data_IF_484213858848
#
_entry.id   IF_484213858848
#
_cell.length_a   1.000
_cell.length_b   1.000
_cell.length_c   1.000
_cell.angle_alpha   90.00
_cell.angle_beta   90.00
_cell.angle_gamma   90.00
#
_symmetry.space_group_name_H-M   'P 1'
#
loop_
_entity.id
_entity.type
_entity.pdbx_description
1 polymer ?
#
# COMPACT_ATOMS: atom_id res chain seq x y z
N UNK A 1 -6.30 -7.74 -13.07
CA UNK A 1 -6.49 -6.25 -13.03
C UNK A 1 -5.19 -5.99 -12.94
N UNK A 2 -4.93 -4.96 -13.74
CA UNK A 2 -3.78 -4.10 -13.28
C UNK A 2 -3.92 -3.24 -12.58
N UNK A 3 -2.97 -3.19 -11.56
CA UNK A 3 -3.34 -2.31 -9.91
C UNK A 3 -3.58 -0.39 -10.81
N UNK A 4 -2.87 -0.34 -11.95
CA UNK A 4 -3.40 1.43 -12.79
C UNK A 4 -4.64 1.33 -12.73
N UNK A 5 -5.25 0.52 -13.46
CA UNK A 5 -6.44 0.81 -13.94
C UNK A 5 -8.09 0.70 -12.94
N UNK A 6 -7.08 -0.47 -11.82
CA UNK A 6 -8.39 -1.18 -10.76
C UNK A 6 -8.10 0.37 -9.74
N UNK A 7 -7.11 1.24 -9.76
CA UNK A 7 -7.11 2.44 -8.92
C UNK A 7 -8.04 3.14 -9.26
N UNK A 8 -7.55 3.64 -10.65
CA UNK A 8 -8.21 4.61 -11.70
C UNK A 8 -9.86 4.51 -11.30
N UNK A 9 -10.45 3.59 -11.50
CA UNK A 9 -11.77 3.33 -11.14
C UNK A 9 -12.27 3.64 -10.19
N UNK A 10 -11.08 2.78 -8.55
CA UNK A 10 -11.99 2.83 -7.64
C UNK A 10 -11.63 4.73 -6.53
N UNK A 11 -10.44 5.38 -7.98
CA UNK A 11 -11.15 6.71 -7.00
C UNK A 11 -11.93 7.73 -8.37
N UNK A 12 -12.49 7.23 -9.06
CA UNK A 12 -13.87 8.00 -9.69
C UNK A 12 -14.95 8.22 -8.78
N UNK A 13 -15.21 9.10 -8.96
CA UNK A 13 -16.82 9.41 -8.66
C UNK A 13 -17.55 8.91 -9.56
N UNK A 14 -18.57 8.22 -9.25
CA UNK A 14 -19.76 7.83 -9.75
C UNK A 14 -20.56 8.99 -10.08
N UNK A 15 -21.63 8.41 -11.00
CA UNK A 15 -22.70 9.69 -11.50
C UNK A 15 -23.49 9.92 -10.54
N UNK A 16 -23.72 8.70 -9.63
CA UNK A 16 -24.56 8.70 -8.35
C UNK A 16 -23.98 8.78 -6.63
N UNK A 17 -24.01 9.18 -5.85
CA UNK A 17 -23.42 9.18 -5.03
C UNK A 17 -23.67 8.54 -4.14
N UNK A 18 -23.31 7.45 -2.98
CA UNK A 18 -23.89 6.62 -2.15
C UNK A 18 -24.92 7.16 -1.38
N UNK A 19 -25.99 6.91 -0.85
CA UNK A 19 -26.41 7.47 0.52
C UNK A 19 -25.83 7.20 1.48
N UNK A 20 -25.52 8.27 2.33
CA UNK A 20 -24.78 8.22 3.08
C UNK A 20 -24.77 9.89 3.75
N UNK A 21 -24.34 9.81 5.32
CA UNK A 21 -23.92 11.05 5.34
C UNK A 21 -23.09 12.31 5.18
N UNK A 22 -22.12 11.95 4.52
CA UNK A 22 -21.67 12.84 3.77
C UNK A 22 -20.45 11.47 2.65
N UNK A 23 -19.97 11.93 2.00
CA UNK A 23 -18.88 11.88 0.92
C UNK A 23 -17.48 12.85 1.16
N UNK A 24 -16.74 11.84 1.37
CA UNK A 24 -15.04 12.77 1.39
C UNK A 24 -14.51 12.30 0.09
N UNK A 25 -14.28 12.80 -0.56
CA UNK A 25 -13.58 12.78 -1.69
C UNK A 25 -12.94 13.81 -2.43
N UNK A 26 -11.95 14.62 -2.47
CA UNK A 26 -11.13 15.38 -3.34
C UNK A 26 -11.29 15.52 -4.96
N UNK A 27 -11.74 14.17 -5.42
CA UNK A 27 -11.77 13.75 -6.74
C UNK A 27 -13.75 14.73 -7.26
N UNK A 28 -14.46 14.64 -6.54
CA UNK A 28 -15.50 14.77 -6.80
C UNK A 28 -16.01 16.52 -7.43
N UNK A 29 -16.42 16.08 -8.25
CA UNK A 29 -17.09 16.98 -9.37
C UNK A 29 -17.20 18.50 -8.39
N UNK A 30 -17.08 19.87 -8.88
CA UNK A 30 -17.65 20.91 -7.60
C UNK A 30 -16.62 20.89 -6.35
N UNK A 31 -15.86 19.93 -6.02
CA UNK A 31 -15.21 19.99 -4.43
C UNK A 31 -14.19 21.15 -4.84
N UNK A 32 -14.08 22.15 -4.20
CA UNK A 32 -13.51 23.10 -3.58
C UNK A 32 -11.71 22.77 -3.26
N UNK A 33 -11.67 21.64 -2.68
CA UNK A 33 -10.65 21.05 -2.34
C UNK A 33 -9.23 21.41 -3.06
N UNK A 34 -8.22 22.29 -2.85
CA UNK A 34 -7.20 22.24 -3.89
C UNK A 34 -6.50 21.17 -4.36
N UNK A 35 -5.87 20.16 -3.30
CA UNK A 35 -4.88 19.08 -3.64
C UNK A 35 -5.72 17.55 -4.15
N UNK A 36 -5.69 17.14 -5.05
CA UNK A 36 -5.98 16.44 -5.57
C UNK A 36 -5.74 14.83 -5.14
N UNK A 37 -4.41 15.01 -5.08
CA UNK A 37 -3.09 13.37 -4.74
C UNK A 37 -3.19 12.81 -3.43
N UNK A 38 -3.99 13.21 -2.59
CA UNK A 38 -4.27 12.83 -1.64
C UNK A 38 -4.59 11.23 -1.65
N UNK A 39 -3.83 9.76 -1.17
CA UNK A 39 -4.00 8.59 -0.78
C UNK A 39 -5.39 8.54 0.13
N UNK A 40 -6.24 7.50 0.21
CA UNK A 40 -7.48 7.04 0.78
C UNK A 40 -6.45 7.50 2.56
N UNK A 41 -5.46 7.14 2.77
CA UNK A 41 -5.32 7.61 4.28
C UNK A 41 -5.16 9.19 4.50
N UNK A 42 -4.42 9.97 3.33
CA UNK A 42 -4.58 11.26 3.90
C UNK A 42 -5.69 11.89 4.22
N UNK A 43 -7.16 11.46 3.04
CA UNK A 43 -8.38 11.82 2.96
C UNK A 43 -8.70 11.67 4.62
N UNK A 44 -8.43 10.31 5.19
CA UNK A 44 -8.74 10.05 6.47
C UNK A 44 -8.32 10.90 7.08
N UNK A 45 -7.14 11.26 7.19
CA UNK A 45 -6.35 12.13 8.16
C UNK A 45 -6.90 13.36 8.45
N UNK A 46 -7.44 14.08 6.97
CA UNK A 46 -8.48 15.19 6.77
C UNK A 46 -9.48 15.23 7.63
N UNK A 47 -10.03 14.18 7.38
CA UNK A 47 -11.75 14.23 7.89
C UNK A 47 -11.02 13.74 9.63
N UNK A 48 -9.99 13.13 10.15
CA UNK A 48 -9.66 13.20 11.67
C UNK A 48 -9.68 14.62 12.48
N UNK A 49 -8.77 15.51 11.68
CA UNK A 49 -8.10 17.03 11.71
C UNK A 49 -9.64 17.61 11.87
N UNK A 50 -10.37 17.48 11.22
CA UNK A 50 -11.65 18.50 11.02
C UNK A 50 -12.70 18.05 12.22
N UNK A 51 -12.86 17.09 12.80
CA UNK A 51 -13.41 16.12 13.48
C UNK A 51 -12.59 16.83 15.19
N UNK A 52 -11.47 16.40 14.94
CA UNK A 52 -11.00 16.90 16.06
C UNK A 52 -10.84 19.25 16.52
N UNK A 53 -10.93 19.43 15.43
CA UNK A 53 -11.04 20.83 15.30
C UNK A 53 -9.83 21.74 15.54
N UNK A 54 -9.65 22.81 15.80
CA UNK A 54 -8.37 23.74 15.39
C UNK A 54 -7.30 23.25 16.80
N UNK A 55 -8.08 23.32 17.85
CA UNK A 55 -7.22 23.02 19.32
C UNK A 55 -6.46 21.82 19.51
N UNK A 56 -6.91 20.77 18.55
CA UNK A 56 -6.38 19.23 18.54
C UNK A 56 -5.23 18.96 17.35
N UNK A 57 -5.33 19.69 16.51
CA UNK A 57 -4.88 19.89 15.16
C UNK A 57 -3.49 19.10 15.24
N UNK A 58 -2.96 20.43 15.95
CA UNK A 58 -1.57 19.74 16.27
C UNK A 58 -0.72 18.22 16.56
N UNK A 59 -1.76 17.79 17.70
CA UNK A 59 -1.76 16.72 18.66
C UNK A 59 -2.34 15.45 17.42
N UNK A 60 -3.05 15.57 17.16
CA UNK A 60 -4.25 14.62 15.96
C UNK A 60 -3.00 14.45 14.48
N UNK A 61 -2.33 15.47 14.26
CA UNK A 61 -1.46 15.46 13.42
C UNK A 61 -0.07 14.49 13.65
N UNK A 62 0.52 14.71 15.13
CA UNK A 62 1.70 14.37 15.66
C UNK A 62 1.42 13.15 15.68
N UNK A 63 0.09 12.31 16.00
CA UNK A 63 -0.20 10.87 16.86
C UNK A 63 -0.94 9.95 14.92
N UNK A 64 -0.72 10.67 13.95
CA UNK A 64 -1.39 9.85 12.82
C UNK A 64 -0.46 10.12 11.36
N UNK A 65 0.41 10.67 11.44
CA UNK A 65 1.93 11.34 10.51
C UNK A 65 2.35 9.93 9.90
N UNK A 66 2.53 9.06 11.24
CA UNK A 66 3.44 7.61 10.76
C UNK A 66 2.29 6.90 9.71
N UNK A 67 1.35 6.64 10.28
CA UNK A 67 0.05 6.01 9.04
C UNK A 67 -0.08 6.49 7.79
N UNK A 68 -0.17 8.03 8.06
CA UNK A 68 -0.38 8.63 6.22
C UNK A 68 0.18 8.71 5.85
N UNK A 69 1.81 8.69 6.35
CA UNK A 69 3.00 8.44 5.52
C UNK A 69 3.16 6.92 4.66
N UNK A 70 2.83 5.60 5.73
CA UNK A 70 3.09 4.72 5.07
C UNK A 70 1.57 4.21 4.21
N UNK A 71 0.73 4.89 4.40
CA UNK A 71 0.08 4.94 3.03
C UNK A 71 -0.05 5.42 1.83
N UNK A 72 0.61 6.72 2.18
CA UNK A 72 0.83 7.46 0.55
C UNK A 72 1.67 7.15 0.18
N UNK A 73 3.10 6.56 0.62
CA UNK A 73 3.76 5.39 0.04
C UNK A 73 3.47 4.74 -0.60
N UNK A 74 2.67 3.83 0.30
CA UNK A 74 2.43 2.45 -0.03
C UNK A 74 1.28 2.58 -1.63
N UNK A 75 0.32 3.58 -1.95
CA UNK A 75 -0.34 3.62 -2.32
C UNK A 75 0.27 4.29 -4.09
N UNK A 76 1.74 4.33 -4.12
CA UNK A 76 2.76 5.18 -4.97
C UNK A 76 2.13 6.72 -5.30
N UNK A 77 1.77 7.33 -4.96
CA UNK A 77 1.40 8.80 -4.34
C UNK A 77 2.33 9.43 -4.53
N UNK A 78 2.20 10.79 -5.90
CA UNK A 78 2.71 11.65 -6.10
C UNK A 78 3.50 12.24 -4.57
N UNK A 79 4.57 12.06 -4.66
CA UNK A 79 5.14 12.65 -2.79
C UNK A 79 5.70 14.52 -3.70
N UNK A 80 4.39 15.19 -3.88
CA UNK A 80 4.54 16.65 -4.28
C UNK A 80 3.22 17.65 -3.49
N UNK A 81 3.39 18.60 -3.10
CA UNK A 81 2.55 19.03 -2.56
C UNK A 81 2.23 18.76 -0.75
N UNK A 82 1.04 18.71 -0.36
CA UNK A 82 0.80 18.15 0.61
C UNK A 82 0.72 16.63 1.17
N UNK A 83 1.27 15.83 0.28
CA UNK A 83 1.81 14.99 0.56
C UNK A 83 3.49 14.62 0.71
N UNK A 84 3.80 15.96 0.27
CA UNK A 84 5.30 15.97 0.28
C UNK A 84 5.41 16.15 2.13
N UNK A 85 4.88 17.04 2.48
CA UNK A 85 4.58 17.27 3.77
C UNK A 85 4.22 15.67 4.72
N UNK A 86 3.27 15.80 4.53
CA UNK A 86 2.46 14.35 5.26
C UNK A 86 3.40 13.26 5.21
N UNK A 87 4.10 13.05 4.23
CA UNK A 87 5.72 11.84 3.99
C UNK A 87 6.84 12.31 4.58
N UNK A 88 7.09 13.85 4.79
CA UNK A 88 8.24 14.22 5.50
C UNK A 88 8.01 13.77 7.55
N UNK A 89 6.88 14.36 7.59
CA UNK A 89 6.17 14.21 9.05
C UNK A 89 6.10 12.89 9.46
N UNK A 90 5.47 12.29 8.57
CA UNK A 90 4.96 10.85 8.95
C UNK A 90 6.76 9.95 9.04
N UNK A 91 7.42 9.82 8.36
CA UNK A 91 9.07 9.38 8.39
C UNK A 91 9.33 9.84 9.69
N UNK A 92 9.43 11.24 10.06
CA UNK A 92 10.03 11.35 11.27
C UNK A 92 8.99 10.98 12.53
N UNK A 93 8.11 10.98 12.12
CA UNK A 93 6.79 9.99 13.06
C UNK A 93 7.42 8.82 13.58
N UNK A 94 7.56 8.25 12.28
CA UNK A 94 8.11 6.76 12.53
C UNK A 94 9.13 6.44 12.85
N UNK A 95 9.80 6.84 12.58
CA UNK A 95 10.93 6.48 13.30
C UNK A 95 11.50 6.63 14.57
N UNK A 96 10.36 7.23 15.63
CA UNK A 96 9.89 7.27 16.62
C UNK A 96 8.85 7.02 17.45
N UNK A 97 8.16 5.78 16.43
CA UNK A 97 6.72 5.49 16.78
C UNK A 97 6.60 4.72 18.18
N UNK A 98 5.57 5.38 18.52
CA UNK A 98 5.15 4.66 20.20
C UNK A 98 4.10 2.94 19.47
N UNK A 99 3.67 3.19 18.38
CA UNK A 99 2.36 2.18 18.18
C UNK A 99 3.30 0.64 18.27
N UNK A 100 2.87 -0.26 19.32
CA UNK A 100 3.82 -1.31 19.68
C UNK A 100 3.63 -2.03 17.98
N UNK A 101 2.48 -2.04 17.45
CA UNK A 101 2.59 -3.04 15.86
C UNK A 101 3.92 -2.53 15.09
N UNK A 102 3.66 -0.89 14.67
CA UNK A 102 4.98 -0.56 13.81
C UNK A 102 6.01 -0.78 14.34
N UNK A 103 6.30 -0.67 15.69
CA UNK A 103 8.19 -1.13 16.30
C UNK A 103 7.83 -2.20 15.69
N UNK A 104 7.32 -3.77 16.24
CA UNK A 104 7.84 -4.47 16.13
C UNK A 104 7.84 -5.40 14.54
N UNK A 105 7.07 -4.69 13.47
CA UNK A 105 7.19 -4.56 12.24
C UNK A 105 8.51 -3.80 11.51
N UNK A 106 8.86 -2.78 12.52
CA UNK A 106 10.06 -2.60 11.84
C UNK A 106 11.48 -3.06 12.61
N UNK A 107 11.53 -3.82 13.97
CA UNK A 107 12.49 -4.75 14.65
C UNK A 107 12.41 -6.12 13.46
N UNK A 108 11.22 -6.75 13.00
CA UNK A 108 11.12 -7.84 12.29
C UNK A 108 11.79 -7.70 10.87
N UNK A 109 12.13 -6.55 9.82
CA UNK A 109 12.12 -6.21 9.10
C UNK A 109 13.51 -5.58 9.24
N UNK A 110 14.44 -5.36 10.19
CA UNK A 110 15.43 -5.15 10.16
C UNK A 110 15.91 -3.85 9.82
N UNK A 111 14.86 -2.80 10.35
CA UNK A 111 15.04 -1.57 10.00
C UNK A 111 14.83 -0.35 11.68
N UNK A 112 14.98 -1.28 13.07
CA UNK A 112 15.18 -0.76 14.09
C UNK A 112 16.12 0.60 14.30
N UNK A 113 17.09 0.16 13.69
CA UNK A 113 18.41 1.09 14.31
C UNK A 113 18.80 2.05 12.99
N UNK A 114 17.86 1.86 11.55
CA UNK A 114 18.42 2.29 10.66
C UNK A 114 17.07 3.90 10.03
N UNK A 115 17.91 4.77 9.42
CA UNK A 115 16.81 5.76 9.02
C UNK A 115 16.02 5.51 8.26
N UNK A 116 14.78 5.59 8.59
CA UNK A 116 13.73 5.71 7.82
C UNK A 116 13.48 6.72 6.95
N UNK A 117 13.19 6.34 5.41
CA UNK A 117 12.83 6.38 4.13
C UNK A 117 12.00 6.17 3.45
N UNK A 118 11.36 6.78 2.77
CA UNK A 118 10.40 6.29 1.63
C UNK A 118 10.70 4.79 0.87
N UNK A 119 11.68 4.79 0.90
CA UNK A 119 12.01 3.54 0.14
C UNK A 119 11.79 2.43 1.21
N UNK A 120 12.69 2.50 2.61
CA UNK A 120 12.06 1.80 3.47
C UNK A 120 10.69 1.32 3.89
N UNK A 121 9.53 2.16 3.79
CA UNK A 121 8.52 2.26 3.94
C UNK A 121 8.39 1.44 2.12
N UNK A 122 8.06 2.10 1.46
CA UNK A 122 7.87 1.56 -0.25
C UNK A 122 8.18 -0.43 -0.15
N UNK A 123 9.60 -0.22 0.24
CA UNK A 123 10.23 -1.90 -0.68
C UNK A 123 9.94 -3.04 0.66
N UNK A 124 10.23 -2.37 2.06
CA UNK A 124 10.26 -2.97 3.25
C UNK A 124 8.53 -3.27 3.92
N UNK A 125 8.32 -2.32 4.39
CA UNK A 125 7.57 -2.19 5.05
C UNK A 125 5.80 -2.30 4.44
N UNK A 126 5.42 -1.48 3.09
CA UNK A 126 4.30 -1.87 2.68
C UNK A 126 3.93 -3.16 2.26
N UNK A 127 5.10 -3.73 1.42
CA UNK A 127 4.78 -5.26 1.28
C UNK A 127 4.12 -6.08 2.08
N UNK A 128 5.13 -5.75 3.56
CA UNK A 128 4.69 -7.25 4.52
C UNK A 128 3.16 -6.53 4.62
N UNK A 129 2.86 -5.29 5.09
CA UNK A 129 1.22 -5.16 4.91
C UNK A 129 0.35 -5.31 4.11
N UNK A 130 0.91 -4.99 2.71
CA UNK A 130 0.29 -5.29 1.80
C UNK A 130 0.00 -7.17 1.54
N UNK A 131 0.80 -7.75 2.24
CA UNK A 131 0.89 -9.16 1.61
C UNK A 131 -0.39 -10.10 2.41
N UNK A 132 -0.54 -9.26 3.61
CA UNK A 132 -1.72 -9.90 4.44
C UNK A 132 -3.33 -10.03 3.64
N UNK A 133 -3.45 -8.38 2.56
CA UNK A 133 -4.59 -8.54 1.82
C UNK A 133 -4.30 -9.58 0.56
N UNK A 134 -3.64 -9.62 0.10
CA UNK A 134 -3.18 -10.34 -1.03
C UNK A 134 -2.97 -11.94 -0.91
N UNK A 135 -2.88 -12.50 0.64
CA UNK A 135 -2.91 -13.76 1.01
C UNK A 135 -4.36 -14.02 1.73
N UNK A 136 -5.08 -12.68 1.84
CA UNK A 136 -6.32 -13.30 2.07
C UNK A 136 -6.71 -13.17 3.81
N UNK A 137 -6.23 -12.52 4.17
CA UNK A 137 -5.46 -12.50 5.74
C UNK A 137 -5.15 -11.18 6.01
N UNK A 138 -6.01 -10.19 5.09
CA UNK A 138 -5.94 -8.34 6.24
C UNK A 138 -6.16 -8.04 7.16
N UNK A 139 -7.02 -8.68 7.42
CA UNK A 139 -7.79 -8.39 9.19
C UNK A 139 -6.18 -8.40 10.42
N UNK A 140 -5.36 -9.23 10.06
CA UNK A 140 -3.81 -9.03 10.25
C UNK A 140 -3.39 -8.11 10.52
N UNK A 141 -2.86 -6.89 9.12
CA UNK A 141 -2.55 -5.76 9.46
C UNK A 141 -3.58 -4.78 10.32
N UNK A 142 -4.67 -5.32 9.98
CA UNK A 142 -5.41 -4.29 10.90
C UNK A 142 -5.11 -4.13 12.13
N UNK A 143 -5.03 -5.51 12.93
CA UNK A 143 -5.10 -5.36 14.14
C UNK A 143 -3.54 -5.17 14.38
N UNK A 144 -2.54 -5.68 14.14
CA UNK A 144 -1.31 -4.81 14.23
C UNK A 144 -0.96 -3.66 14.37
N UNK A 145 -1.50 -2.63 13.65
CA UNK A 145 -1.97 -1.37 13.51
C UNK A 145 -2.58 -0.70 14.61
N UNK A 146 -3.57 -1.46 15.00
CA UNK A 146 -4.54 -0.79 16.15
C UNK A 146 -4.17 -1.58 17.50
N UNK A 147 -3.26 -3.19 17.72
CA UNK A 147 -3.04 -3.34 18.77
C UNK A 147 -1.80 -2.41 19.90
N UNK A 148 -2.75 -2.40 21.24
CA UNK A 148 -1.82 -2.17 22.40
C UNK A 148 -0.79 -2.90 22.95
N UNK A 149 -1.03 -4.13 22.64
CA UNK A 149 -0.23 -5.19 23.34
C UNK A 149 1.10 -5.32 23.07
N UNK A 150 2.22 -4.84 23.36
CA UNK A 150 3.82 -5.40 22.63
C UNK A 150 3.93 -7.11 22.54
N UNK A 151 3.48 -8.01 23.46
CA UNK A 151 3.52 -9.53 23.06
C UNK A 151 2.73 -9.84 21.79
N UNK A 152 1.18 -9.46 21.57
CA UNK A 152 0.57 -9.24 20.07
C UNK A 152 1.25 -8.48 19.22
N UNK A 153 1.54 -7.65 19.42
CA UNK A 153 2.20 -6.89 18.00
C UNK A 153 3.33 -7.56 17.17
N UNK A 154 4.34 -8.23 18.23
CA UNK A 154 5.37 -8.92 18.27
C UNK A 154 4.81 -10.32 17.12
N UNK A 155 3.94 -11.10 18.19
CA UNK A 155 3.22 -12.12 16.89
C UNK A 155 2.66 -11.88 15.83
N UNK A 156 2.38 -10.66 15.51
CA UNK A 156 1.28 -10.24 14.37
C UNK A 156 2.02 -9.89 13.22
N UNK A 157 3.60 -9.09 13.92
CA UNK A 157 4.75 -8.78 13.00
C UNK A 157 5.02 -9.78 12.19
N UNK A 158 5.62 -11.11 13.29
CA UNK A 158 5.98 -11.99 12.65
C UNK A 158 5.45 -12.77 11.21
N UNK A 159 4.22 -12.71 11.90
CA UNK A 159 3.50 -13.57 10.98
C UNK A 159 3.20 -12.50 9.46
N UNK A 160 3.18 -11.67 9.47
CA UNK A 160 3.11 -10.87 8.37
C UNK A 160 4.21 -10.66 7.52
N UNK A 161 5.54 -11.08 8.25
CA UNK A 161 6.31 -11.14 7.52
C UNK A 161 6.48 -12.76 6.94
N UNK A 162 6.18 -13.61 7.38
CA UNK A 162 5.90 -15.12 6.93
C UNK A 162 4.84 -15.06 5.53
N UNK A 163 3.88 -14.11 5.90
CA UNK A 163 2.74 -14.18 4.98
C UNK A 163 3.60 -12.99 3.48
N UNK A 164 4.02 -12.19 3.69
CA UNK A 164 5.19 -11.52 2.86
C UNK A 164 6.40 -12.68 2.34
N UNK A 165 7.06 -13.82 2.35
CA UNK A 165 7.80 -14.55 2.29
C UNK A 165 6.85 -15.71 1.62
N UNK A 166 6.12 -16.32 2.20
CA UNK A 166 5.10 -17.20 1.12
C UNK A 166 4.81 -16.05 0.00
N UNK A 167 4.48 -15.09 0.13
CA UNK A 167 3.70 -14.10 -1.37
C UNK A 167 5.19 -14.06 -2.02
N UNK A 168 6.07 -14.21 -2.10
CA UNK A 168 7.59 -13.97 -2.56
C UNK A 168 8.28 -15.21 -3.30
N UNK A 169 7.75 -15.86 -2.75
CA UNK A 169 8.08 -17.18 -3.44
C UNK A 169 6.90 -17.74 -4.19
N UNK A 170 5.53 -17.30 -3.75
CA UNK A 170 4.96 -17.97 -4.78
C UNK A 170 4.78 -16.93 -6.28
N UNK A 171 4.66 -15.56 -5.98
CA UNK A 171 5.38 -14.70 -7.17
C UNK A 171 6.79 -15.17 -8.10
N UNK A 172 7.75 -15.82 -7.10
CA UNK A 172 9.19 -16.20 -8.10
C UNK A 172 8.37 -17.23 -8.91
N UNK A 173 7.94 -18.71 -8.56
CA UNK A 173 7.60 -19.55 -8.78
C UNK A 173 6.77 -19.22 -10.05
N UNK A 174 5.66 -18.25 -9.94
CA UNK A 174 4.84 -17.93 -11.07
C UNK A 174 5.35 -17.33 -12.25
N UNK A 175 6.70 -16.23 -11.63
CA UNK A 175 7.60 -15.60 -12.65
C UNK A 175 8.14 -16.16 -13.23
N UNK A 176 8.83 -17.15 -12.83
CA UNK A 176 9.41 -18.22 -13.35
C UNK A 176 8.58 -18.96 -14.64
N UNK A 177 7.76 -19.91 -14.22
CA UNK A 177 6.80 -20.41 -15.23
C UNK A 177 6.35 -19.37 -15.97
N UNK A 178 6.09 -18.43 -16.22
CA UNK A 178 5.78 -17.64 -17.05
C UNK A 178 6.70 -17.29 -17.84
N UNK A 179 8.18 -16.94 -18.04
CA UNK A 179 9.29 -16.60 -18.53
C UNK A 179 9.66 -17.56 -19.59
N UNK A 180 9.28 -18.43 -18.75
CA UNK A 180 10.06 -20.24 -19.44
C UNK A 180 8.72 -20.30 -20.66
N UNK A 181 7.59 -19.95 -20.24
CA UNK A 181 6.56 -19.92 -21.66
C UNK A 181 6.61 -19.27 -22.66
N UNK A 182 7.33 -18.05 -22.07
CA UNK A 182 7.02 -16.61 -23.26
C UNK A 182 8.47 -17.14 -24.07
N UNK A 183 9.44 -17.31 -23.49
CA UNK A 183 10.84 -17.56 -24.22
C UNK A 183 10.68 -18.82 -25.06
N UNK A 184 9.40 -19.65 -24.68
CA UNK A 184 9.67 -21.18 -26.03
C UNK A 184 8.91 -20.90 -26.85
N UNK A 185 8.36 -19.45 -27.02
CA UNK A 185 7.48 -19.02 -28.12
C UNK A 185 8.18 -18.48 -29.12
N UNK A 186 7.90 -18.50 -30.35
CA UNK A 186 9.38 -17.86 -31.42
C UNK A 186 9.08 -16.56 -31.68
N UNK A 187 10.22 -16.22 -32.00
CA UNK A 187 10.69 -14.79 -31.89
C UNK A 187 9.94 -13.51 -32.88
N UNK A 188 9.04 -13.43 -32.70
CA UNK A 188 7.89 -12.70 -33.53
C UNK A 188 7.08 -11.76 -32.40
N UNK A 189 7.63 -10.33 -33.26
CA UNK A 189 6.94 -9.38 -32.40
C UNK A 189 6.15 -9.62 -31.57
N UNK A 190 5.90 -9.47 -30.41
CA UNK A 190 4.91 -9.67 -29.15
C UNK A 190 3.93 -8.29 -28.75
N UNK A 191 2.59 -8.28 -29.45
CA UNK A 191 2.06 -7.39 -29.35
C UNK A 191 1.48 -6.90 -28.14
N UNK A 192 0.74 -8.28 -27.42
CA UNK A 192 0.68 -8.22 -26.08
C UNK A 192 0.98 -9.96 -25.37
N UNK A 193 0.64 -10.00 -24.01
CA UNK A 193 1.09 -11.38 -23.44
C UNK A 193 -0.33 -12.38 -22.76
N UNK A 194 -0.53 -13.02 -23.16
CA UNK A 194 -2.16 -13.91 -22.05
C UNK A 194 -1.34 -14.91 -21.53
N UNK A 195 -1.53 -15.31 -20.47
CA UNK A 195 -0.70 -16.02 -19.61
C UNK A 195 -1.97 -16.88 -18.36
N UNK A 196 -1.86 -17.97 -18.48
CA UNK A 196 -3.31 -18.59 -17.36
C UNK A 196 -2.53 -19.67 -17.04
N UNK A 197 -2.81 -20.46 -15.47
CA UNK A 197 -2.16 -21.25 -14.96
C UNK A 197 -3.30 -21.40 -13.47
N UNK A 198 -3.83 -22.71 -13.46
CA UNK A 198 -5.00 -22.93 -12.88
C UNK A 198 -4.82 -22.93 -11.47
N UNK A 199 -3.19 -23.04 -10.98
CA UNK A 199 -2.82 -23.27 -9.43
C UNK A 199 -2.55 -21.88 -9.11
N UNK A 200 -2.12 -20.75 -9.97
CA UNK A 200 -1.63 -19.48 -9.56
C UNK A 200 -3.01 -18.25 -8.62
N UNK A 201 -2.40 -18.13 -7.67
CA UNK A 201 -2.88 -17.29 -6.84
C UNK A 201 -3.21 -16.18 -7.00
N UNK A 202 -4.23 -15.77 -7.21
CA UNK A 202 -5.14 -14.70 -8.08
C UNK A 202 -4.75 -13.08 -6.96
N UNK A 203 -4.19 -13.21 -5.94
CA UNK A 203 -3.39 -11.82 -5.13
C UNK A 203 -2.17 -11.47 -5.50
N UNK A 204 -1.77 -12.39 -6.59
CA UNK A 204 -0.10 -12.32 -6.80
C UNK A 204 -0.17 -12.25 -8.41
N UNK A 205 -0.68 -12.51 -8.95
CA UNK A 205 -0.83 -12.93 -10.40
C UNK A 205 -0.69 -11.14 -11.27
N UNK A 206 -1.29 -10.46 -10.12
CA UNK A 206 -0.86 -8.91 -10.76
C UNK A 206 0.25 -8.22 -10.49
N UNK A 207 1.06 -9.15 -9.93
CA UNK A 207 2.20 -8.64 -9.44
C UNK A 207 3.23 -9.14 -10.43
N UNK A 208 3.09 -10.40 -11.00
CA UNK A 208 3.98 -11.24 -12.00
C UNK A 208 3.30 -10.34 -13.53
N UNK A 209 2.33 -10.13 -13.56
CA UNK A 209 1.74 -9.46 -14.96
C UNK A 209 2.89 -7.83 -15.17
N UNK A 210 2.65 -7.58 -13.99
CA UNK A 210 3.68 -5.96 -14.00
C UNK A 210 5.13 -6.25 -14.26
N UNK A 211 5.77 -7.38 -13.78
CA UNK A 211 7.08 -7.65 -14.03
C UNK A 211 7.38 -7.86 -15.52
N UNK A 212 6.03 -8.87 -15.91
CA UNK A 212 6.43 -9.13 -17.43
C UNK A 212 6.44 -8.02 -18.09
N UNK A 213 5.47 -7.46 -17.96
CA UNK A 213 4.98 -6.20 -18.73
C UNK A 213 6.14 -5.17 -18.83
N UNK A 214 7.12 -4.99 -17.90
CA UNK A 214 7.82 -4.42 -17.62
C UNK A 214 9.90 -5.39 -18.46
N UNK A 215 9.47 -6.46 -18.25
CA UNK A 215 10.08 -7.44 -18.89
C UNK A 215 10.70 -7.30 -20.30
N UNK A 216 9.25 -7.41 -21.00
CA UNK A 216 9.50 -7.37 -22.22
C UNK A 216 8.58 -6.57 -23.03
N UNK A 217 8.31 -5.12 -22.40
CA UNK A 217 8.04 -3.73 -23.32
C UNK A 217 6.59 -3.79 -23.74
N UNK A 218 5.34 -5.07 -23.04
CA UNK A 218 4.14 -4.88 -23.74
C UNK A 218 3.34 -5.07 -23.14
N UNK A 219 2.32 -4.67 -23.14
CA UNK A 219 0.87 -5.46 -21.77
C UNK A 219 0.82 -6.67 -21.64
N UNK A 220 0.30 -7.47 -20.62
CA UNK A 220 0.47 -8.52 -20.02
C UNK A 220 -0.48 -8.88 -19.10
#
# INVERSE_FOLDING_TARGET
RSRGLGDVYKRQCKDTLPRCTAVVDPHRPGCPYPFKYLAGVGVALKLVLALGGPARRAALLAEYADLAAIGTVADVMNVTGENRCLVRLGLEALQHTRRPGLRSLLHEAGLEEKPISSMSVGYVLAPRINASGRMGCASLAGELLLTEDPGRAALLAAQLCQLNRERQAIEAAIYAECVARVEALPGEERYALVLSGEAWHQGVVGIVASRLAEKYSCPT
#
